data_IF_567114969739
#
_entry.id   IF_567114969739
#
_cell.length_a   1.000
_cell.length_b   1.000
_cell.length_c   1.000
_cell.angle_alpha   90.00
_cell.angle_beta   90.00
_cell.angle_gamma   90.00
#
_symmetry.space_group_name_H-M   'P 1'
#
loop_
_entity.id
_entity.type
_entity.pdbx_description
1 polymer ?
#
# COMPACT_ATOMS: atom_id res chain seq x y z
N UNK A 1 -18.66 -10.69 -6.87
CA UNK A 1 -17.09 -10.78 -6.05
C UNK A 1 -17.30 -9.31 -4.93
N UNK A 2 -17.23 -9.93 -4.37
CA UNK A 2 -17.47 -9.10 -2.66
C UNK A 2 -15.83 -8.84 -2.25
N UNK A 3 -16.13 -7.57 -1.67
CA UNK A 3 -14.50 -7.27 -0.94
C UNK A 3 -13.63 -8.41 0.13
N UNK A 4 -14.22 -9.13 0.55
CA UNK A 4 -13.31 -10.42 1.30
C UNK A 4 -12.75 -11.38 0.20
N UNK A 5 -13.54 -11.60 -1.60
CA UNK A 5 -12.46 -12.58 -1.76
C UNK A 5 -11.41 -11.90 -2.65
N UNK A 6 -11.33 -10.36 -2.77
CA UNK A 6 -10.03 -9.72 -3.44
C UNK A 6 -9.13 -9.44 -2.34
N UNK A 7 -9.72 -9.53 -0.96
CA UNK A 7 -9.05 -9.78 0.21
C UNK A 7 -8.49 -10.98 0.50
N UNK A 8 -8.79 -11.94 0.26
CA UNK A 8 -8.08 -13.53 0.16
C UNK A 8 -7.67 -13.73 -1.18
N UNK A 9 -8.20 -13.00 -2.44
CA UNK A 9 -6.69 -12.75 -3.33
C UNK A 9 -5.78 -12.28 -3.30
N UNK A 10 -5.78 -11.41 -2.71
CA UNK A 10 -4.64 -10.67 -2.67
C UNK A 10 -3.63 -11.41 -1.57
N UNK A 11 -4.37 -11.41 -0.16
CA UNK A 11 -3.39 -12.35 0.53
C UNK A 11 -2.63 -13.89 -0.22
N UNK A 12 -3.34 -14.66 -1.11
CA UNK A 12 -2.78 -15.73 -1.24
C UNK A 12 -1.63 -15.28 -2.56
N UNK A 13 -1.93 -14.32 -3.46
CA UNK A 13 -0.87 -13.82 -4.05
C UNK A 13 0.17 -12.80 -3.26
N UNK A 14 0.06 -12.57 -2.09
CA UNK A 14 1.12 -12.58 -1.07
C UNK A 14 2.43 -13.69 -1.04
N UNK A 15 1.59 -14.68 -0.27
CA UNK A 15 2.19 -16.08 -0.06
C UNK A 15 3.03 -16.40 -1.67
N UNK A 16 2.45 -16.66 -3.08
CA UNK A 16 2.94 -16.72 -3.85
C UNK A 16 4.28 -16.13 -4.67
N UNK A 17 4.38 -14.35 -3.95
CA UNK A 17 5.20 -13.69 -4.56
C UNK A 17 4.38 -13.19 -5.88
N UNK A 18 2.96 -13.33 -6.48
CA UNK A 18 2.40 -12.74 -7.83
C UNK A 18 1.87 -11.56 -7.76
N UNK A 19 2.65 -10.40 -7.58
CA UNK A 19 2.87 -9.21 -7.31
C UNK A 19 2.14 -8.76 -8.77
N UNK A 20 2.09 -9.42 -10.02
CA UNK A 20 0.87 -8.77 -11.26
C UNK A 20 0.02 -9.20 -10.91
N UNK A 21 -0.73 -10.10 -10.41
CA UNK A 21 -1.97 -10.72 -10.02
C UNK A 21 -2.65 -10.00 -9.23
N UNK A 22 -2.12 -9.42 -8.29
CA UNK A 22 -2.00 -8.52 -7.06
C UNK A 22 -2.54 -7.57 -7.53
N UNK A 23 -1.26 -7.16 -8.71
CA UNK A 23 -1.89 -5.34 -9.21
C UNK A 23 -3.43 -5.86 -9.89
N UNK A 24 -3.28 -6.79 -10.37
CA UNK A 24 -4.68 -6.85 -11.73
C UNK A 24 -5.93 -6.85 -10.55
N UNK A 25 -6.07 -7.53 -10.03
CA UNK A 25 -6.90 -7.64 -8.19
C UNK A 25 -7.52 -6.17 -7.89
N UNK A 26 -6.45 -5.59 -7.74
CA UNK A 26 -6.59 -4.35 -6.91
C UNK A 26 -6.94 -3.45 -7.91
N UNK A 27 -6.58 -3.24 -9.29
CA UNK A 27 -6.98 -2.26 -10.15
C UNK A 27 -8.45 -3.17 -10.85
N UNK A 28 -9.06 -4.38 -10.59
CA UNK A 28 -10.25 -5.01 -11.02
C UNK A 28 -11.08 -4.36 -9.92
N UNK A 29 -10.94 -4.70 -7.94
CA UNK A 29 -11.53 -4.07 -7.59
C UNK A 29 -11.90 -2.30 -7.58
N UNK A 30 -10.68 -1.70 -7.56
CA UNK A 30 -11.10 0.33 -8.62
C UNK A 30 -12.34 0.25 -9.40
N UNK A 31 -12.59 -0.66 -10.31
CA UNK A 31 -12.97 -0.90 -11.77
C UNK A 31 -14.68 -1.17 -11.38
N UNK A 32 -14.77 -1.97 -10.63
CA UNK A 32 -16.14 -2.52 -10.11
C UNK A 32 -16.47 -1.11 -9.21
N UNK A 33 -16.08 -0.88 -8.74
CA UNK A 33 -16.38 0.41 -7.40
C UNK A 33 -16.15 -0.27 -6.26
N UNK A 34 -15.54 -1.75 -6.14
CA UNK A 34 -15.90 -2.65 -4.92
C UNK A 34 -14.37 -1.50 -4.11
N UNK A 35 -15.02 -0.92 -3.25
CA UNK A 35 -14.02 0.23 -2.58
C UNK A 35 -13.15 -0.85 -1.28
N UNK A 36 -11.84 -0.76 -2.35
CA UNK A 36 -10.83 -1.28 -1.00
C UNK A 36 -11.29 -1.61 0.46
N UNK A 37 -10.90 -2.52 1.10
CA UNK A 37 -10.96 -1.92 2.46
C UNK A 37 -9.31 -1.65 3.19
N UNK A 38 -9.25 -0.92 3.99
CA UNK A 38 -7.83 -0.83 4.88
C UNK A 38 -7.04 -2.54 4.45
N UNK A 39 -7.58 -3.67 4.80
CA UNK A 39 -6.63 -4.51 4.42
C UNK A 39 -6.47 -4.89 3.38
N UNK A 40 -7.38 -4.82 2.45
CA UNK A 40 -7.17 -4.59 0.94
C UNK A 40 -5.82 -4.28 0.66
N UNK A 41 -5.39 -3.18 0.71
CA UNK A 41 -4.95 -2.25 0.94
C UNK A 41 -3.38 -2.44 1.42
N UNK A 42 -3.43 -2.97 2.57
CA UNK A 42 -2.53 -3.25 2.91
C UNK A 42 -1.81 -4.45 2.57
N UNK A 43 -2.43 -5.55 2.25
CA UNK A 43 -1.97 -6.69 1.69
C UNK A 43 -0.96 -6.43 0.51
N UNK A 44 -2.00 -5.52 -0.48
CA UNK A 44 -1.43 -5.13 -2.10
C UNK A 44 0.32 -4.62 -1.49
N UNK A 45 0.14 -3.80 -0.32
CA UNK A 45 1.80 -3.07 -0.02
C UNK A 45 2.28 -4.14 0.32
N UNK A 46 2.45 -4.94 1.23
CA UNK A 46 3.21 -6.14 1.72
C UNK A 46 3.43 -7.21 0.28
N UNK A 47 2.30 -7.20 -0.54
CA UNK A 47 3.30 -8.42 -1.92
C UNK A 47 3.81 -7.56 -2.59
N UNK A 48 4.10 -6.11 -2.99
CA UNK A 48 4.61 -5.06 -3.87
C UNK A 48 6.00 -4.67 -2.78
N UNK A 49 5.79 -4.76 -1.78
CA UNK A 49 7.38 -4.50 -1.38
C UNK A 49 8.21 -5.55 -1.09
N UNK A 50 7.12 -6.99 -0.79
CA UNK A 50 8.24 -8.27 -0.82
C UNK A 50 8.58 -8.65 -1.87
N UNK A 51 7.72 -8.47 -2.96
CA UNK A 51 8.66 -8.22 -4.78
C UNK A 51 9.18 -7.37 -5.65
N UNK A 52 9.68 -6.22 -4.39
CA UNK A 52 11.05 -5.33 -4.63
C UNK A 52 10.20 -4.21 -5.35
N UNK A 53 8.92 -3.83 -5.67
CA UNK A 53 8.13 -3.27 -6.52
C UNK A 53 7.64 -1.78 -5.88
N UNK A 54 8.72 -1.11 -5.29
CA UNK A 54 8.81 -0.15 -4.04
C UNK A 54 7.69 1.08 -5.40
N UNK A 55 7.92 0.99 -6.44
CA UNK A 55 7.02 2.21 -7.18
C UNK A 55 5.17 1.84 -6.70
N UNK A 56 5.06 0.76 -7.02
CA UNK A 56 3.09 0.24 -7.14
C UNK A 56 2.63 0.08 -5.61
N UNK A 57 4.41 -0.46 -4.63
CA UNK A 57 3.98 -0.22 -3.10
C UNK A 57 3.21 1.69 -2.34
N UNK A 58 4.42 2.46 -3.15
CA UNK A 58 4.32 3.92 -2.88
C UNK A 58 2.97 4.70 -3.40
N UNK A 59 2.80 3.84 -5.21
CA UNK A 59 1.58 4.52 -5.38
C UNK A 59 0.10 3.85 -4.94
N UNK A 60 0.16 2.59 -3.72
CA UNK A 60 -0.66 2.18 -2.82
C UNK A 60 -1.01 3.31 -1.91
N UNK A 61 0.24 3.30 -1.52
CA UNK A 61 -0.04 4.75 -0.24
C UNK A 61 -0.47 5.37 -0.76
N UNK A 62 -0.79 6.36 -1.66
CA UNK A 62 -0.88 7.66 -2.22
C UNK A 62 -2.22 7.29 -2.65
N UNK A 63 -2.56 5.93 -2.45
CA UNK A 63 -4.24 5.91 -3.13
C UNK A 63 -5.01 5.87 -1.82
N UNK A 64 -4.74 5.18 -0.93
CA UNK A 64 -5.07 5.39 0.31
C UNK A 64 -5.31 6.59 0.62
N UNK A 65 -4.02 7.72 1.15
CA UNK A 65 -4.13 9.14 1.26
C UNK A 65 -5.79 9.71 0.48
N UNK A 66 -5.58 9.32 -1.40
CA UNK A 66 -6.49 10.07 -1.72
C UNK A 66 -8.23 9.67 -1.51
N UNK A 67 -7.73 8.40 -1.48
CA UNK A 67 -9.70 8.18 -0.86
C UNK A 67 -9.54 8.37 0.54
N UNK A 68 -9.55 8.94 1.50
CA UNK A 68 -9.17 9.59 2.84
C UNK A 68 -9.24 8.63 3.88
N UNK A 69 -8.21 7.14 3.31
CA UNK A 69 -8.02 6.18 4.39
C UNK A 69 -6.45 6.52 4.88
N UNK A 70 -6.66 6.61 6.40
CA UNK A 70 -5.50 6.58 6.67
C UNK A 70 -4.25 5.74 6.91
N UNK A 71 -3.46 5.81 6.34
CA UNK A 71 -2.56 4.34 6.00
C UNK A 71 -1.77 4.56 7.37
N UNK A 72 -2.22 3.21 7.93
CA UNK A 72 -1.52 3.69 9.31
C UNK A 72 0.35 3.55 9.58
N UNK A 73 0.79 3.44 10.58
CA UNK A 73 2.31 3.84 10.01
C UNK A 73 3.06 2.83 10.22
N UNK A 74 2.83 1.38 10.23
CA UNK A 74 3.05 0.24 9.40
C UNK A 74 3.34 -0.02 7.90
N UNK A 75 2.17 0.63 7.34
CA UNK A 75 2.10 0.86 6.02
C UNK A 75 3.65 2.33 5.38
N UNK A 76 3.28 3.19 6.21
CA UNK A 76 4.74 3.88 5.70
C UNK A 76 6.11 3.28 6.06
N UNK A 77 5.86 3.11 7.15
CA UNK A 77 7.78 2.01 7.32
C UNK A 77 8.41 0.88 6.01
N UNK A 78 6.72 0.49 6.03
CA UNK A 78 6.42 -0.61 4.82
C UNK A 78 7.00 -0.05 3.56
N UNK A 79 6.68 0.87 3.02
CA UNK A 79 7.17 1.65 1.64
C UNK A 79 8.16 2.17 1.61
N UNK A 80 8.72 2.94 3.05
CA UNK A 80 10.16 3.39 3.57
C UNK A 80 11.38 2.66 3.08
N UNK A 81 10.78 1.65 4.03
CA UNK A 81 11.93 0.42 3.68
C UNK A 81 12.15 0.21 2.54
N UNK A 82 11.56 -0.37 1.71
CA UNK A 82 11.49 -0.48 0.49
C UNK A 82 12.00 0.26 -0.62
N UNK A 83 11.36 2.04 -0.57
CA UNK A 83 12.35 2.87 -0.69
C UNK A 83 13.89 2.67 -0.63
N UNK A 84 14.53 2.30 0.48
CA UNK A 84 15.77 2.75 1.13
C UNK A 84 16.53 1.00 0.58
N UNK A 85 16.03 -0.10 0.52
CA UNK A 85 16.61 -0.97 -0.28
C UNK A 85 17.05 -1.29 -1.91
N UNK A 86 15.90 -0.03 -2.39
CA UNK A 86 16.19 -0.03 -3.92
C UNK A 86 16.90 1.28 -3.84
N UNK A 87 17.41 2.29 -3.15
CA UNK A 87 18.22 3.38 -3.01
C UNK A 87 17.63 4.02 -3.70
N UNK A 88 16.59 4.66 -3.14
CA UNK A 88 15.01 5.40 -3.15
C UNK A 88 14.72 6.30 -1.69
N UNK A 89 16.44 6.84 -1.55
CA UNK A 89 16.07 7.32 -0.07
C UNK A 89 15.54 8.63 -0.19
N UNK A 90 15.85 9.48 -1.67
CA UNK A 90 14.98 10.97 -1.55
C UNK A 90 13.52 10.61 -0.67
N UNK A 91 12.92 9.74 -1.74
CA UNK A 91 11.40 9.11 -1.65
C UNK A 91 10.66 8.34 0.02
N UNK A 92 11.85 8.39 0.49
CA UNK A 92 11.61 7.74 2.07
C UNK A 92 11.73 8.37 2.88
N UNK A 93 12.76 9.91 2.53
CA UNK A 93 12.88 10.94 3.32
C UNK A 93 11.46 11.86 3.00
N UNK A 94 10.96 11.85 1.98
CA UNK A 94 9.81 12.36 1.63
C UNK A 94 8.60 11.68 2.58
N UNK A 95 8.11 10.55 2.48
CA UNK A 95 7.44 9.90 3.22
C UNK A 95 7.88 10.01 4.61
N UNK A 96 8.86 9.94 5.23
CA UNK A 96 9.43 10.15 6.76
C UNK A 96 8.61 11.86 7.12
N UNK A 97 8.98 12.91 6.71
CA UNK A 97 8.79 14.44 7.02
C UNK A 97 7.06 14.47 7.06
N UNK A 98 6.55 13.66 5.14
CA UNK A 98 4.94 13.38 5.54
C UNK A 98 4.20 13.10 6.98
N UNK A 99 4.92 11.89 7.52
CA UNK A 99 4.38 10.96 9.02
C UNK A 99 4.77 11.61 9.63
N UNK A 100 6.17 12.89 9.94
CA UNK A 100 6.67 13.17 10.92
C UNK A 100 5.24 14.66 11.26
N UNK A 101 5.23 15.19 10.00
CA UNK A 101 4.02 16.39 10.10
C UNK A 101 2.76 16.00 10.53
N UNK A 102 2.31 14.81 10.18
CA UNK A 102 0.84 14.27 10.62
C UNK A 102 1.03 13.82 12.09
N UNK A 103 2.20 13.24 12.53
CA UNK A 103 1.97 13.10 14.15
C UNK A 103 2.27 14.02 14.82
N UNK A 104 2.66 15.16 14.57
CA UNK A 104 2.81 16.69 15.07
C UNK A 104 1.97 17.40 14.72
N UNK A 105 0.66 17.19 14.08
CA UNK A 105 -0.59 17.48 13.66
C UNK A 105 -1.71 17.36 14.94
N UNK A 106 -1.43 17.96 16.19
CA UNK A 106 -2.81 17.39 17.26
C UNK A 106 -4.01 16.98 16.91
N UNK A 107 -4.52 15.95 16.92
CA UNK A 107 -5.43 15.94 17.07
C UNK A 107 -6.95 16.86 17.64
N UNK A 108 -7.10 17.99 16.27
CA UNK A 108 -8.06 18.52 16.93
C UNK A 108 -9.07 17.97 16.52
#
# INVERSE_FOLDING_TARGET
PNALCYAAALDAYQQGGQWQQALAASQDMQRRGVAPTPLGHAASINVFVASGQWRHALRQLREMKRQRMQPNADAYSLVMNACMQHEQWPEALGLLWELRERELAPAV
#
